data_IF_883844017338
#
_entry.id   IF_883844017338
#
_cell.length_a   1.000
_cell.length_b   1.000
_cell.length_c   1.000
_cell.angle_alpha   90.00
_cell.angle_beta   90.00
_cell.angle_gamma   90.00
#
_symmetry.space_group_name_H-M   'P 1'
#
loop_
_entity.id
_entity.type
_entity.pdbx_description
1 polymer ?
#
# COMPACT_ATOMS: atom_id res chain seq x y z
N UNK A 1 36.23 -23.74 5.23
CA UNK A 1 34.79 -24.25 5.50
C UNK A 1 34.19 -24.91 6.98
N UNK A 2 33.02 -24.14 7.15
CA UNK A 2 32.34 -24.49 8.55
C UNK A 2 30.47 -24.57 7.43
N UNK A 3 30.45 -25.50 7.52
CA UNK A 3 28.58 -25.46 7.17
C UNK A 3 28.02 -24.96 8.12
N UNK A 4 27.29 -24.31 8.29
CA UNK A 4 25.80 -23.87 9.37
C UNK A 4 24.96 -24.23 8.95
N UNK A 5 24.67 -25.66 9.90
CA UNK A 5 23.25 -26.17 9.71
C UNK A 5 22.02 -25.13 10.25
N UNK A 6 21.00 -25.42 9.26
CA UNK A 6 20.23 -24.90 9.05
C UNK A 6 19.06 -25.44 10.22
N UNK A 7 18.99 -25.02 11.27
CA UNK A 7 18.48 -25.68 12.27
C UNK A 7 16.97 -25.79 11.80
N UNK A 8 16.14 -26.94 11.10
CA UNK A 8 14.82 -27.18 11.39
C UNK A 8 14.38 -26.93 12.21
N UNK A 9 13.63 -26.02 12.64
CA UNK A 9 12.24 -25.70 14.18
C UNK A 9 11.35 -27.03 13.95
N UNK A 10 11.83 -27.88 14.85
CA UNK A 10 10.66 -29.12 14.02
C UNK A 10 9.86 -29.24 15.54
N UNK A 11 8.95 -28.34 15.37
CA UNK A 11 7.64 -28.15 16.13
C UNK A 11 7.17 -29.60 16.59
N UNK A 12 7.22 -30.22 17.88
CA UNK A 12 6.01 -31.38 18.01
C UNK A 12 5.11 -31.04 17.73
N UNK A 13 4.41 -32.26 17.07
CA UNK A 13 3.01 -32.56 17.27
C UNK A 13 2.29 -31.56 18.46
N UNK A 14 2.63 -31.80 19.29
CA UNK A 14 1.29 -31.39 20.39
C UNK A 14 1.42 -29.64 20.66
N UNK A 15 2.46 -29.03 19.78
CA UNK A 15 3.13 -27.60 19.42
C UNK A 15 2.39 -27.31 18.38
N UNK A 16 1.77 -27.90 17.41
CA UNK A 16 1.11 -27.73 15.74
C UNK A 16 -0.57 -28.40 16.37
N UNK A 17 -0.96 -28.94 17.22
CA UNK A 17 -2.11 -29.35 17.67
C UNK A 17 -2.79 -28.14 18.78
N UNK A 18 -1.94 -27.64 19.39
CA UNK A 18 -2.48 -27.01 20.64
C UNK A 18 -2.54 -25.34 19.63
N UNK A 19 -1.61 -24.94 18.62
CA UNK A 19 -1.66 -23.67 17.80
C UNK A 19 -2.95 -24.10 17.02
N UNK A 20 -3.73 -25.24 16.38
CA UNK A 20 -4.43 -25.18 15.71
C UNK A 20 -5.74 -25.36 16.72
N UNK A 21 -5.90 -25.11 17.68
CA UNK A 21 -6.89 -25.63 18.74
C UNK A 21 -7.38 -24.14 19.34
N UNK A 22 -6.12 -23.29 19.58
CA UNK A 22 -6.19 -21.94 20.33
C UNK A 22 -6.71 -20.90 18.55
N UNK A 23 -5.88 -21.59 17.48
CA UNK A 23 -6.83 -20.56 16.42
C UNK A 23 -8.04 -21.04 16.09
N UNK A 24 -8.73 -22.03 16.39
CA UNK A 24 -9.69 -22.51 16.11
C UNK A 24 -10.66 -21.77 17.23
N UNK A 25 -10.31 -22.08 18.52
CA UNK A 25 -11.24 -21.43 19.50
C UNK A 25 -11.18 -19.65 19.45
N UNK A 26 -10.72 -18.89 19.14
CA UNK A 26 -10.38 -17.77 18.19
C UNK A 26 -11.36 -17.51 17.58
N UNK A 27 -11.01 -18.54 16.45
CA UNK A 27 -12.29 -17.93 15.16
C UNK A 27 -13.65 -17.75 15.98
N UNK A 28 -14.08 -19.39 16.94
CA UNK A 28 -15.25 -19.41 17.29
C UNK A 28 -15.57 -18.23 18.43
N UNK A 29 -14.91 -17.91 19.32
CA UNK A 29 -15.18 -16.91 19.92
C UNK A 29 -15.31 -15.50 19.14
N UNK A 30 -14.78 -15.17 17.72
CA UNK A 30 -14.97 -14.23 17.07
C UNK A 30 -15.52 -14.20 16.26
N UNK A 31 -16.82 -15.47 16.04
CA UNK A 31 -17.52 -15.73 14.99
C UNK A 31 -18.85 -15.59 16.03
N UNK A 32 -18.80 -15.78 17.28
CA UNK A 32 -20.02 -15.65 18.04
C UNK A 32 -20.34 -14.21 18.56
N UNK A 33 -19.04 -13.28 18.88
CA UNK A 33 -19.69 -11.88 18.77
C UNK A 33 -18.96 -10.82 17.54
N UNK A 34 -19.66 -11.65 16.82
CA UNK A 34 -18.90 -10.87 15.20
C UNK A 34 -19.96 -9.76 15.30
N UNK A 35 -19.72 -8.59 15.31
CA UNK A 35 -19.86 -7.24 15.01
C UNK A 35 -18.79 -6.89 13.80
N UNK A 36 -19.11 -6.55 12.81
CA UNK A 36 -18.45 -6.29 11.58
C UNK A 36 -17.09 -5.39 11.67
N UNK A 37 -17.04 -4.55 12.72
CA UNK A 37 -15.90 -3.79 13.23
C UNK A 37 -14.97 -4.61 13.65
N UNK A 38 -15.32 -5.55 14.54
CA UNK A 38 -13.87 -6.44 14.86
C UNK A 38 -13.69 -7.25 13.63
N UNK A 39 -14.25 -7.81 13.13
CA UNK A 39 -13.42 -8.67 12.05
C UNK A 39 -12.85 -7.81 11.23
N UNK A 40 -13.21 -6.84 10.80
CA UNK A 40 -12.72 -5.26 9.90
C UNK A 40 -11.02 -5.37 10.69
N UNK A 41 -11.09 -4.84 12.17
CA UNK A 41 -9.85 -4.36 12.92
C UNK A 41 -8.98 -5.44 12.68
N UNK A 42 -9.27 -7.08 12.88
CA UNK A 42 -8.63 -7.93 13.60
C UNK A 42 -7.73 -8.47 11.83
N UNK A 43 -8.93 -8.20 10.89
CA UNK A 43 -8.53 -8.37 9.34
C UNK A 43 -7.03 -7.18 8.89
N UNK A 44 -7.49 -5.69 9.49
CA UNK A 44 -7.13 -4.62 8.85
C UNK A 44 -5.74 -4.75 9.89
N UNK A 45 -5.73 -5.43 11.29
CA UNK A 45 -4.74 -5.24 11.85
C UNK A 45 -3.39 -6.58 11.76
N UNK A 46 -4.42 -7.78 10.98
CA UNK A 46 -3.24 -8.61 10.57
C UNK A 46 -2.43 -8.50 9.49
N UNK A 47 -3.35 -7.21 8.12
CA UNK A 47 -2.71 -7.13 7.07
C UNK A 47 -1.96 -6.06 7.39
N UNK A 48 -1.73 -4.90 8.00
CA UNK A 48 -0.49 -4.11 9.05
C UNK A 48 0.38 -4.72 9.44
N UNK A 49 0.33 -5.92 10.33
CA UNK A 49 1.29 -6.08 10.57
C UNK A 49 2.13 -7.32 9.90
N UNK A 50 1.61 -7.69 9.03
CA UNK A 50 2.20 -8.52 7.85
C UNK A 50 2.52 -7.52 6.49
N UNK A 51 2.30 -6.32 7.05
CA UNK A 51 2.92 -4.94 6.18
C UNK A 51 4.42 -4.98 6.69
N UNK A 52 4.08 -4.71 7.89
CA UNK A 52 5.18 -4.10 8.53
C UNK A 52 6.27 -5.32 8.54
N UNK A 53 6.14 -6.80 8.89
CA UNK A 53 6.86 -7.70 9.48
C UNK A 53 6.93 -8.03 7.58
N UNK A 54 6.35 -8.21 6.56
CA UNK A 54 6.97 -9.00 4.84
C UNK A 54 6.38 -7.12 4.33
N UNK A 55 7.14 -6.51 4.14
CA UNK A 55 6.56 -5.00 2.95
C UNK A 55 6.41 -5.88 1.69
N UNK A 56 6.87 -6.84 1.46
CA UNK A 56 6.89 -7.24 -0.22
C UNK A 56 5.62 -7.72 -0.39
N UNK A 57 4.51 -8.24 0.83
CA UNK A 57 3.42 -8.45 0.56
C UNK A 57 2.50 -7.48 0.51
N UNK A 58 3.09 -5.95 -0.06
CA UNK A 58 2.50 -5.01 0.24
C UNK A 58 1.39 -4.86 -1.18
N UNK A 59 2.45 -5.09 -2.23
CA UNK A 59 2.34 -4.90 -3.80
C UNK A 59 0.91 -5.88 -3.68
N UNK A 60 0.96 -6.51 -3.30
CA UNK A 60 0.19 -8.35 -3.71
C UNK A 60 -1.17 -7.44 -3.10
N UNK A 61 -1.06 -7.31 -1.74
CA UNK A 61 -1.89 -7.02 -0.81
C UNK A 61 -2.97 -5.84 -1.32
N UNK A 62 -2.27 -4.80 -1.98
CA UNK A 62 -2.77 -3.58 -2.66
C UNK A 62 -3.48 -4.25 -3.72
N UNK A 63 -3.44 -5.65 -4.84
CA UNK A 63 -3.80 -5.61 -6.12
C UNK A 63 -4.88 -6.80 -5.26
N UNK A 64 -5.28 -7.62 -4.71
CA UNK A 64 -6.03 -8.22 -3.87
C UNK A 64 -6.76 -7.52 -3.30
N UNK A 65 -6.77 -6.13 -2.77
CA UNK A 65 -7.39 -5.04 -2.44
C UNK A 65 -8.02 -4.57 -3.09
N UNK A 66 -7.84 -4.27 -4.80
CA UNK A 66 -8.46 -3.19 -5.70
C UNK A 66 -9.27 -4.23 -6.14
N UNK A 67 -9.28 -5.57 -6.21
CA UNK A 67 -9.82 -6.69 -6.49
C UNK A 67 -11.02 -6.65 -5.73
N UNK A 68 -10.95 -6.92 -4.48
CA UNK A 68 -12.04 -7.69 -3.74
C UNK A 68 -12.64 -6.39 -2.95
N UNK A 69 -12.07 -4.99 -2.83
CA UNK A 69 -12.46 -3.97 -1.98
C UNK A 69 -13.13 -2.96 -3.17
N UNK A 70 -14.70 -3.48 -3.15
CA UNK A 70 -15.26 -2.39 -3.76
C UNK A 70 -15.81 -1.02 -3.09
N UNK A 71 -15.29 -0.31 -2.42
CA UNK A 71 -15.75 0.71 -1.66
C UNK A 71 -15.94 2.32 -2.64
N UNK A 72 -16.69 2.90 -2.78
CA UNK A 72 -17.09 3.59 -3.75
C UNK A 72 -17.16 5.00 -2.91
N UNK A 73 -15.88 6.25 -3.05
CA UNK A 73 -16.27 6.95 -1.67
C UNK A 73 -17.00 8.07 -2.80
N UNK A 74 -18.15 8.68 -2.76
CA UNK A 74 -18.90 9.57 -3.51
C UNK A 74 -18.33 10.91 -2.96
N UNK A 75 -17.20 11.66 -3.77
CA UNK A 75 -16.71 12.93 -3.51
C UNK A 75 -17.87 14.09 -3.86
N UNK A 76 -19.14 13.88 -3.79
CA UNK A 76 -20.34 14.94 -4.21
C UNK A 76 -19.78 15.73 -5.72
N UNK A 77 -19.20 14.54 -6.72
CA UNK A 77 -18.92 15.02 -8.20
C UNK A 77 -19.26 13.54 -9.08
N UNK A 78 -19.19 13.77 -10.06
CA UNK A 78 -19.04 12.33 -11.11
C UNK A 78 -17.58 11.58 -10.38
N UNK A 79 -17.16 11.89 -9.84
CA UNK A 79 -15.79 11.09 -9.64
C UNK A 79 -16.08 10.08 -8.33
N UNK A 80 -15.99 9.08 -8.57
CA UNK A 80 -15.48 8.22 -7.04
C UNK A 80 -14.24 7.61 -7.03
N UNK A 81 -14.11 7.92 -5.92
CA UNK A 81 -12.60 7.38 -5.81
C UNK A 81 -12.94 5.96 -4.66
N UNK A 82 -12.20 4.53 -4.98
CA UNK A 82 -12.36 3.44 -4.50
C UNK A 82 -11.48 3.81 -3.15
N UNK A 83 -11.92 3.55 -2.21
CA UNK A 83 -11.11 3.23 -0.95
C UNK A 83 -9.75 2.63 -0.68
N UNK A 84 -9.61 2.11 -1.89
CA UNK A 84 -8.15 0.96 -2.07
C UNK A 84 -7.00 2.25 -2.68
N UNK A 85 -7.37 3.29 -3.03
CA UNK A 85 -6.45 4.55 -3.63
C UNK A 85 -6.07 5.17 -2.28
N UNK A 86 -6.62 5.32 -0.85
CA UNK A 86 -6.23 5.65 0.13
C UNK A 86 -5.26 4.52 0.81
N UNK A 87 -4.96 3.26 0.84
CA UNK A 87 -4.42 2.77 0.90
C UNK A 87 -2.89 2.68 0.04
N UNK A 88 -2.43 3.41 -0.79
CA UNK A 88 -1.20 3.37 -1.71
C UNK A 88 -0.73 4.64 -0.41
N UNK A 89 -1.19 5.73 0.03
CA UNK A 89 -0.81 6.69 0.40
C UNK A 89 -0.35 5.89 2.15
N UNK A 90 -0.92 5.38 2.18
CA UNK A 90 -0.83 4.70 3.44
C UNK A 90 0.33 3.59 3.83
N UNK A 91 0.18 2.71 2.77
CA UNK A 91 1.09 2.05 3.11
C UNK A 91 2.50 2.30 2.11
N UNK A 92 2.02 3.40 1.68
CA UNK A 92 3.72 4.41 1.85
C UNK A 92 3.84 5.00 3.04
N UNK A 93 3.34 5.77 3.57
CA UNK A 93 4.20 5.89 4.92
C UNK A 93 3.90 5.11 6.00
N UNK A 94 3.59 3.52 6.04
CA UNK A 94 4.06 2.90 6.82
C UNK A 94 5.69 2.23 6.42
N UNK A 95 5.81 2.22 5.04
CA UNK A 95 7.16 1.97 4.61
C UNK A 95 8.39 2.84 5.01
N UNK A 96 7.99 4.53 4.68
CA UNK A 96 8.66 5.32 5.25
C UNK A 96 9.02 5.23 6.62
N UNK A 97 7.70 4.79 8.10
CA UNK A 97 7.75 4.72 9.21
C UNK A 97 9.09 3.71 9.79
N UNK A 98 8.54 2.25 8.74
CA UNK A 98 9.68 1.28 9.16
C UNK A 98 10.99 1.46 8.80
N UNK A 99 11.26 2.18 7.30
CA UNK A 99 12.30 2.29 7.17
C UNK A 99 13.35 2.86 7.80
N UNK A 100 12.51 4.67 8.49
CA UNK A 100 13.54 5.50 9.45
C UNK A 100 13.59 4.97 10.88
N UNK A 101 12.57 3.87 10.83
CA UNK A 101 13.17 3.47 12.20
C UNK A 101 14.42 2.24 12.05
N UNK A 102 14.28 1.88 11.05
CA UNK A 102 15.29 0.84 10.99
C UNK A 102 16.81 1.68 10.32
N UNK A 103 16.72 3.03 10.44
CA UNK A 103 17.75 3.67 9.84
C UNK A 103 18.78 3.88 8.31
N UNK A 104 17.94 2.55 7.51
CA UNK A 104 18.02 2.52 6.51
C UNK A 104 17.07 2.85 5.49
N UNK A 105 17.48 4.29 5.21
CA UNK A 105 17.09 4.43 3.69
C UNK A 105 17.46 4.85 2.52
N UNK A 106 17.85 3.46 2.12
CA UNK A 106 18.40 3.10 1.01
C UNK A 106 17.44 3.16 -0.07
N UNK A 107 17.68 4.47 -0.98
CA UNK A 107 16.96 5.05 -2.13
C UNK A 107 17.80 3.79 -3.19
N UNK A 108 16.62 3.23 -3.75
CA UNK A 108 16.80 2.39 -4.88
C UNK A 108 17.06 3.16 -6.32
N UNK A 109 18.43 3.28 -6.21
CA UNK A 109 18.49 4.82 -7.57
C UNK A 109 18.05 4.13 -9.15
N UNK A 110 16.69 4.15 -9.58
CA UNK A 110 16.40 3.64 -10.50
C UNK A 110 16.19 4.65 -11.52
N UNK A 111 17.06 5.14 -12.75
CA UNK A 111 17.21 6.10 -13.63
C UNK A 111 15.71 6.45 -14.08
N UNK A 112 14.45 5.47 -13.65
CA UNK A 112 13.28 5.52 -13.92
C UNK A 112 12.12 6.64 -13.36
N UNK A 113 13.00 7.27 -11.82
CA UNK A 113 12.66 7.73 -10.53
C UNK A 113 12.55 9.53 -11.33
N UNK A 114 13.33 10.07 -11.32
CA UNK A 114 13.67 11.24 -12.32
C UNK A 114 12.56 11.18 -13.15
N UNK A 115 12.25 11.03 -14.30
CA UNK A 115 11.58 11.47 -15.05
C UNK A 115 10.20 11.31 -14.27
N UNK A 116 9.95 10.10 -13.88
CA UNK A 116 8.17 9.98 -13.27
C UNK A 116 8.16 11.45 -11.91
N UNK A 117 9.57 11.87 -11.33
CA UNK A 117 9.35 13.17 -10.19
C UNK A 117 9.35 14.19 -10.92
N UNK A 118 9.81 14.08 -12.25
CA UNK A 118 9.16 15.39 -13.20
C UNK A 118 7.74 15.51 -13.91
N UNK A 119 7.74 14.63 -13.76
CA UNK A 119 6.25 14.45 -13.90
C UNK A 119 4.91 14.39 -13.73
N UNK A 120 5.21 14.45 -12.27
CA UNK A 120 4.70 14.75 -10.78
C UNK A 120 4.73 16.00 -10.88
N UNK A 121 5.79 16.46 -10.70
CA UNK A 121 5.71 17.73 -10.26
C UNK A 121 5.45 18.83 -11.69
N UNK A 122 5.23 18.68 -12.91
CA UNK A 122 4.86 19.38 -13.90
C UNK A 122 3.41 19.35 -13.77
N UNK A 123 2.66 17.97 -13.47
CA UNK A 123 1.47 18.16 -13.23
C UNK A 123 0.77 19.51 -11.91
N UNK A 124 1.79 19.06 -10.60
CA UNK A 124 1.37 19.96 -10.24
C UNK A 124 1.47 21.52 -10.51
N UNK A 125 2.52 21.73 -11.05
CA UNK A 125 2.88 23.04 -11.31
C UNK A 125 1.55 23.37 -12.99
N UNK A 126 1.26 22.37 -13.52
CA UNK A 126 0.69 22.68 -14.80
C UNK A 126 -0.91 22.93 -13.72
N UNK A 127 -1.55 22.15 -12.41
CA UNK A 127 -2.40 22.47 -11.78
C UNK A 127 -2.59 23.91 -10.82
N UNK A 128 -1.20 24.24 -10.17
CA UNK A 128 -0.46 25.86 -9.84
C UNK A 128 -1.28 26.67 -10.93
N UNK A 129 -0.29 26.79 -12.43
CA UNK A 129 -0.36 27.82 -13.37
C UNK A 129 -1.08 27.84 -14.50
N UNK A 130 -1.71 26.40 -14.92
CA UNK A 130 -2.63 26.08 -15.75
C UNK A 130 -4.39 26.56 -15.23
N UNK A 131 -4.16 26.90 -14.18
CA UNK A 131 -5.75 27.56 -13.66
C UNK A 131 -6.38 28.82 -14.16
N UNK A 132 -7.41 28.31 -15.09
CA UNK A 132 -8.63 29.42 -15.49
C UNK A 132 -8.95 29.93 -14.66
N UNK A 133 -8.04 30.51 -13.22
CA UNK A 133 -8.22 31.06 -11.96
C UNK A 133 -7.82 32.50 -12.49
N UNK A 134 -6.91 32.64 -13.74
CA UNK A 134 -6.50 34.16 -13.39
C UNK A 134 -7.37 35.18 -14.48
N UNK A 135 -8.69 34.31 -14.58
CA UNK A 135 -9.65 35.70 -15.41
C UNK A 135 -11.28 35.66 -14.19
N UNK A 136 -11.38 36.26 -13.41
CA UNK A 136 -11.98 36.64 -12.38
C UNK A 136 -13.61 36.26 -13.10
N UNK A 137 -13.85 36.07 -14.38
CA UNK A 137 -15.21 37.09 -15.29
C UNK A 137 -16.02 34.97 -15.12
N UNK A 138 -15.41 33.98 -14.98
CA UNK A 138 -15.47 32.87 -15.39
C UNK A 138 -15.98 32.04 -14.19
N UNK A 139 -17.12 31.73 -13.89
CA UNK A 139 -18.04 31.03 -12.75
C UNK A 139 -17.15 29.53 -12.08
N UNK A 140 -16.90 29.85 -10.95
CA UNK A 140 -16.27 28.35 -10.55
C UNK A 140 -17.28 27.20 -9.43
N UNK A 141 -17.12 26.91 -9.55
CA UNK A 141 -17.66 25.86 -8.49
C UNK A 141 -16.74 26.00 -7.23
N UNK A 142 -17.66 25.85 -5.79
CA UNK A 142 -17.17 25.89 -4.97
C UNK A 142 -16.21 24.40 -4.78
N UNK A 143 -16.46 23.53 -5.39
CA UNK A 143 -15.43 22.21 -4.94
C UNK A 143 -14.39 22.32 -6.30
N UNK A 144 -14.10 23.51 -6.98
CA UNK A 144 -13.04 23.14 -8.24
C UNK A 144 -11.65 22.67 -7.94
N UNK A 145 -11.17 22.87 -7.15
CA UNK A 145 -10.19 22.75 -6.43
C UNK A 145 -9.73 21.31 -5.77
N UNK A 146 -10.98 21.03 -4.99
CA UNK A 146 -11.04 19.34 -4.43
C UNK A 146 -10.55 18.63 -5.62
N UNK A 147 -11.56 18.67 -7.04
CA UNK A 147 -11.84 18.20 -8.14
C UNK A 147 -10.21 18.11 -9.04
N UNK A 148 -9.75 19.04 -9.09
CA UNK A 148 -8.41 19.33 -9.59
C UNK A 148 -7.02 18.44 -8.71
N UNK A 149 -7.43 18.59 -7.84
CA UNK A 149 -6.43 17.89 -6.63
C UNK A 149 -6.81 16.53 -6.87
N UNK A 150 -7.97 16.11 -6.64
CA UNK A 150 -8.44 14.55 -7.01
C UNK A 150 -7.71 14.03 -8.47
N UNK A 151 -8.09 15.13 -9.42
CA UNK A 151 -7.09 14.33 -10.49
C UNK A 151 -5.82 13.89 -10.78
N UNK A 152 -4.93 15.15 -9.98
CA UNK A 152 -3.03 14.95 -9.79
C UNK A 152 -3.27 13.90 -8.97
N UNK A 153 -3.80 13.53 -8.16
CA UNK A 153 -3.73 12.32 -7.19
C UNK A 153 -3.64 11.21 -7.84
N UNK A 154 -4.27 10.73 -8.58
CA UNK A 154 -4.35 9.45 -9.48
C UNK A 154 -3.11 9.37 -9.91
N UNK A 155 -2.38 10.60 -10.83
CA UNK A 155 -1.46 10.39 -11.18
C UNK A 155 -0.27 10.02 -9.97
N UNK A 156 -0.18 10.72 -9.08
CA UNK A 156 0.56 10.84 -7.79
C UNK A 156 0.59 9.29 -7.55
N UNK A 157 -0.54 9.33 -6.84
CA UNK A 157 -0.51 7.63 -6.79
C UNK A 157 0.01 6.57 -7.43
N UNK A 158 -0.11 6.93 -8.34
CA UNK A 158 0.05 5.64 -9.27
C UNK A 158 2.15 5.67 -9.77
N UNK A 159 2.47 6.66 -9.40
CA UNK A 159 3.84 7.34 -9.10
C UNK A 159 4.32 6.66 -8.00
N UNK A 160 3.31 6.60 -7.16
CA UNK A 160 3.69 6.24 -5.54
C UNK A 160 3.50 4.60 -5.54
N UNK A 161 2.44 4.10 -5.97
CA UNK A 161 3.61 2.67 -6.41
C UNK A 161 4.49 2.07 -7.16
N UNK A 162 4.58 2.88 -8.00
CA UNK A 162 5.24 2.17 -8.83
C UNK A 162 7.00 2.73 -8.03
N UNK A 163 7.13 3.52 -6.84
CA UNK A 163 8.16 3.71 -6.43
C UNK A 163 8.57 3.30 -5.74
N UNK A 164 7.08 2.60 -4.97
CA UNK A 164 7.02 1.80 -3.71
C UNK A 164 7.40 0.21 -4.04
N UNK A 165 6.93 -0.24 -5.24
CA UNK A 165 7.53 -1.55 -6.13
C UNK A 165 9.05 -1.46 -6.71
N UNK A 166 9.54 -0.26 -7.04
CA UNK A 166 10.92 -0.45 -6.86
C UNK A 166 12.02 -0.36 -5.51
N UNK A 167 11.31 0.25 -4.80
CA UNK A 167 12.14 -0.08 -3.22
C UNK A 167 11.76 -1.11 -2.58
N UNK A 168 10.65 -2.04 -2.75
CA UNK A 168 10.04 -3.45 -2.12
C UNK A 168 11.19 -4.46 -2.52
N UNK A 169 11.27 -4.44 -3.78
CA UNK A 169 12.24 -5.54 -4.68
C UNK A 169 13.51 -5.74 -3.82
N UNK A 170 14.13 -6.99 -3.52
CA UNK A 170 15.16 -7.42 -3.02
C UNK A 170 15.49 -7.84 -4.01
N UNK A 171 16.77 -7.22 -4.83
CA UNK A 171 17.19 -7.52 -6.36
C UNK A 171 17.74 -9.56 -6.34
N UNK A 172 18.22 -9.43 -5.28
CA UNK A 172 18.59 -11.51 -4.87
C UNK A 172 17.75 -12.10 -4.83
N UNK A 173 16.47 -12.10 -4.67
CA UNK A 173 15.32 -12.91 -4.36
C UNK A 173 14.34 -13.11 -5.43
N UNK A 174 14.20 -12.05 -6.24
CA UNK A 174 13.44 -11.84 -7.18
C UNK A 174 13.95 -11.94 -8.49
N UNK A 175 15.54 -11.43 -8.79
CA UNK A 175 15.93 -11.53 -9.93
C UNK A 175 15.72 -12.93 -10.52
N UNK A 176 16.20 -14.17 -9.96
CA UNK A 176 16.45 -15.41 -10.34
C UNK A 176 15.07 -16.02 -10.62
N UNK A 177 13.65 -15.51 -9.76
CA UNK A 177 12.18 -15.73 -9.99
C UNK A 177 11.58 -15.32 -10.79
N UNK A 178 12.21 -14.50 -11.50
CA UNK A 178 11.62 -13.66 -13.09
C UNK A 178 12.40 -14.15 -14.41
N UNK A 179 13.78 -14.24 -13.63
CA UNK A 179 14.63 -14.78 -15.02
C UNK A 179 14.55 -16.44 -15.49
N UNK A 180 14.15 -17.27 -14.62
CA UNK A 180 13.89 -18.60 -14.78
C UNK A 180 12.11 -18.89 -15.00
N UNK A 181 11.56 -18.21 -15.27
CA UNK A 181 10.59 -18.06 -16.06
C UNK A 181 10.53 -18.05 -17.27
#
# INVERSE_FOLDING_TARGET
>A
MTEGTAGTINWSKAVKGLLVATALLAAAILGVRASRLWLVLLFAGAGGLALVLRPQLALVGLIVAALLVRIDITTGTEVQLNAVTLLIPATVALWILDRARRRDLRWSASRVHRPLALFVLAGLLSLLLGNVAWDPAIPKSGNFWLVQLAQWAIFAFSALVFWLAANLRDADLWLPRLTWL
#
